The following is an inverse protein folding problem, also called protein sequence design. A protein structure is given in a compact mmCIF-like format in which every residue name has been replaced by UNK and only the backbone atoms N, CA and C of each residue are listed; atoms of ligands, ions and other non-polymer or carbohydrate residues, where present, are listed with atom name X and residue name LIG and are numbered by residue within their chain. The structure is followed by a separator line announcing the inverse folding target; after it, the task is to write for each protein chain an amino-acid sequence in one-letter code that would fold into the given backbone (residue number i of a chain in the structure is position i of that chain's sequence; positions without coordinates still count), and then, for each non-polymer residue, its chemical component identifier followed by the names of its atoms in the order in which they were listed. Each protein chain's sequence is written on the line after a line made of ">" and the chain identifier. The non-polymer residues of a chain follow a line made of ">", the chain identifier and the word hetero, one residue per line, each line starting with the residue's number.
data_IF_157898667407
#
_entry.id   IF_157898667407
#
_cell.length_a   1.000
_cell.length_b   1.000
_cell.length_c   1.000
_cell.angle_alpha   90.00
_cell.angle_beta   90.00
_cell.angle_gamma   90.00
#
_symmetry.space_group_name_H-M   'P 1'
#
loop_
_entity.id
_entity.type
_entity.pdbx_description
1 polymer ?
#
# COMPACT_ATOMS: atom_id res chain seq x y z
N UNK A 1 12.03 -0.75 28.59
CA UNK A 1 11.51 -0.74 27.11
C UNK A 1 10.64 0.40 26.79
N UNK A 2 10.10 0.69 27.90
CA UNK A 2 9.38 1.78 27.83
C UNK A 2 10.16 2.90 27.90
N UNK A 3 10.96 3.27 29.24
CA UNK A 3 11.80 4.32 29.02
C UNK A 3 12.50 4.67 27.83
N UNK A 4 12.83 3.33 27.02
CA UNK A 4 14.03 3.64 25.91
C UNK A 4 13.00 4.28 24.76
N UNK A 5 11.53 4.08 24.92
CA UNK A 5 10.72 4.76 23.93
C UNK A 5 10.22 6.28 24.22
N UNK A 6 10.39 6.48 25.70
CA UNK A 6 9.95 8.08 26.03
C UNK A 6 11.58 8.82 25.81
N UNK A 7 12.79 8.07 26.07
CA UNK A 7 13.66 9.05 25.41
C UNK A 7 13.97 9.13 24.13
N UNK A 8 13.75 8.15 23.51
CA UNK A 8 13.50 8.70 21.72
C UNK A 8 12.28 9.51 21.38
N UNK A 9 11.41 9.54 22.38
CA UNK A 9 10.15 10.25 21.73
C UNK A 9 10.75 11.86 21.89
N UNK A 10 11.54 12.00 22.84
CA UNK A 10 11.83 13.37 23.61
C UNK A 10 12.92 13.87 22.91
N UNK A 11 13.78 12.80 22.18
CA UNK A 11 14.91 13.21 21.21
C UNK A 11 14.31 13.64 20.04
N UNK A 12 13.44 13.10 19.47
CA UNK A 12 12.59 13.50 18.38
C UNK A 12 11.76 14.63 18.06
N UNK A 13 11.18 14.67 19.26
CA UNK A 13 10.86 16.37 20.03
C UNK A 13 11.36 17.45 20.17
N UNK A 14 12.87 17.05 20.99
CA UNK A 14 13.54 18.45 20.86
C UNK A 14 14.07 18.75 19.81
N UNK A 15 14.17 17.68 19.03
CA UNK A 15 15.32 18.10 17.55
C UNK A 15 14.28 18.83 16.11
N UNK A 16 12.62 18.20 16.32
CA UNK A 16 11.74 18.84 16.15
C UNK A 16 11.10 20.06 16.29
N UNK A 17 12.01 20.87 17.69
CA UNK A 17 11.62 21.97 18.16
C UNK A 17 12.85 23.21 17.70
N UNK A 18 14.02 22.44 17.83
CA UNK A 18 15.45 23.36 17.42
C UNK A 18 15.59 23.69 15.98
N UNK A 19 14.95 22.89 14.68
CA UNK A 19 15.21 22.86 13.81
C UNK A 19 13.84 21.90 12.85
N UNK A 20 12.91 22.51 13.09
CA UNK A 20 11.68 22.03 12.40
C UNK A 20 11.53 22.01 10.79
N UNK A 21 12.28 22.96 9.98
CA UNK A 21 12.36 22.54 8.44
C UNK A 21 13.46 21.53 8.52
N UNK A 22 14.44 20.93 8.75
CA UNK A 22 15.27 19.87 8.70
C UNK A 22 14.98 18.81 9.00
N UNK A 23 13.99 18.62 10.75
CA UNK A 23 13.45 17.38 10.91
C UNK A 23 12.37 17.14 9.79
N UNK A 24 11.33 18.36 9.14
CA UNK A 24 10.58 18.08 8.19
C UNK A 24 11.52 17.53 6.62
N UNK A 25 12.08 17.92 6.01
CA UNK A 25 13.15 18.00 5.12
C UNK A 25 13.74 16.62 5.20
N UNK A 26 14.23 15.82 6.40
CA UNK A 26 14.66 14.53 6.18
C UNK A 26 13.91 13.65 6.50
N UNK A 27 12.16 13.76 7.61
CA UNK A 27 11.56 12.98 7.32
C UNK A 27 10.69 12.41 5.88
N UNK A 28 10.31 13.97 4.86
CA UNK A 28 10.30 13.64 3.48
C UNK A 28 10.82 12.78 2.39
N UNK A 29 12.55 13.19 2.98
CA UNK A 29 13.09 12.67 2.15
C UNK A 29 13.37 11.00 2.45
N UNK A 30 13.20 10.66 4.00
CA UNK A 30 13.10 9.19 3.97
C UNK A 30 11.55 8.36 3.27
N UNK A 31 10.86 9.28 3.95
CA UNK A 31 9.01 8.96 3.59
C UNK A 31 8.84 9.11 1.98
N UNK A 32 9.27 10.17 1.05
CA UNK A 32 9.22 10.01 -0.59
C UNK A 32 9.01 9.09 -0.85
N UNK A 33 10.65 8.49 -0.98
CA UNK A 33 10.96 7.26 -1.71
C UNK A 33 10.11 5.78 -0.90
N UNK A 34 10.01 5.53 0.37
CA UNK A 34 8.72 4.25 0.53
C UNK A 34 7.82 5.22 0.33
N UNK A 35 6.97 5.91 0.17
CA UNK A 35 5.35 6.57 -0.34
C UNK A 35 5.90 5.81 -1.70
N UNK A 36 6.53 6.42 -2.71
CA UNK A 36 6.64 5.96 -4.28
C UNK A 36 6.77 4.01 -4.26
N UNK A 37 7.78 3.81 -3.13
CA UNK A 37 7.49 2.46 -3.19
C UNK A 37 6.30 1.26 -2.79
N UNK A 38 5.32 2.22 -1.91
CA UNK A 38 4.40 1.42 -1.47
C UNK A 38 2.94 1.92 -2.74
N UNK A 39 3.32 2.94 -3.32
CA UNK A 39 2.52 3.17 -4.63
C UNK A 39 2.77 2.41 -5.96
N UNK A 40 3.88 2.24 -5.89
CA UNK A 40 3.82 1.08 -7.33
C UNK A 40 4.07 -0.32 -6.53
N UNK A 41 3.76 -1.02 -5.00
CA UNK A 41 3.46 -2.05 -5.02
C UNK A 41 1.81 -2.07 -5.03
N UNK A 42 0.70 -0.78 -4.75
CA UNK A 42 -0.23 -1.12 -4.32
C UNK A 42 -0.94 -1.29 -5.95
N UNK A 43 0.04 -0.33 -6.73
CA UNK A 43 -0.20 -0.55 -8.49
C UNK A 43 0.06 -2.04 -8.79
N UNK A 44 1.21 -2.96 -8.50
CA UNK A 44 1.39 -4.04 -9.01
C UNK A 44 0.12 -4.67 -8.42
N UNK A 45 -0.14 -4.80 -7.07
CA UNK A 45 -1.43 -5.64 -6.62
C UNK A 45 -2.55 -5.48 -7.41
N UNK A 46 -3.07 -3.93 -7.77
CA UNK A 46 -4.35 -3.62 -7.97
C UNK A 46 -4.56 -4.27 -9.30
N UNK A 47 -3.17 -4.12 -10.58
CA UNK A 47 -3.36 -4.96 -11.69
C UNK A 47 -3.67 -6.07 -11.44
N UNK A 48 -3.26 -7.31 -10.17
CA UNK A 48 -3.00 -8.59 -10.36
C UNK A 48 -4.72 -8.64 -9.96
N UNK A 49 -5.42 -8.06 -9.32
CA UNK A 49 -6.68 -8.22 -8.74
C UNK A 49 -7.70 -8.39 -9.83
N UNK A 50 -7.25 -7.18 -10.87
CA UNK A 50 -8.12 -7.03 -12.20
C UNK A 50 -7.60 -7.93 -13.30
N UNK A 51 -6.64 -8.61 -13.65
CA UNK A 51 -6.67 -9.48 -13.98
C UNK A 51 -7.32 -10.78 -13.68
N UNK A 52 -7.03 -10.90 -12.51
CA UNK A 52 -8.04 -12.14 -11.61
C UNK A 52 -9.29 -12.13 -12.25
N UNK A 53 -10.07 -11.13 -12.03
CA UNK A 53 -11.71 -10.42 -11.76
C UNK A 53 -11.89 -10.84 -13.27
N UNK A 54 -11.03 -10.21 -14.54
CA UNK A 54 -11.33 -10.03 -15.97
C UNK A 54 -11.13 -11.86 -16.34
N UNK A 55 -10.53 -12.63 -15.28
CA UNK A 55 -10.48 -14.37 -15.82
C UNK A 55 -11.25 -14.84 -14.98
N UNK A 56 -11.87 -14.42 -13.96
CA UNK A 56 -12.53 -15.48 -13.58
C UNK A 56 -14.25 -14.92 -14.15
N UNK A 57 -14.40 -13.61 -14.05
CA UNK A 57 -15.87 -13.10 -15.21
C UNK A 57 -16.14 -14.12 -16.57
N UNK A 58 -14.51 -14.17 -17.29
CA UNK A 58 -14.81 -14.88 -18.46
C UNK A 58 -15.23 -16.57 -18.10
N UNK A 59 -14.62 -16.93 -16.83
CA UNK A 59 -14.66 -18.76 -16.52
C UNK A 59 -16.30 -18.39 -16.59
N UNK A 60 -16.85 -17.44 -15.23
CA UNK A 60 -18.58 -17.63 -15.12
C UNK A 60 -18.87 -17.27 -16.03
N UNK A 61 -18.46 -16.51 -17.38
CA UNK A 61 -19.90 -16.23 -18.66
C UNK A 61 -19.62 -17.92 -19.28
N UNK A 62 -18.18 -18.53 -19.53
CA UNK A 62 -18.28 -19.88 -20.08
C UNK A 62 -19.26 -21.14 -19.43
N UNK A 63 -19.04 -21.33 -18.23
CA UNK A 63 -20.34 -21.97 -17.87
C UNK A 63 -21.48 -21.99 -17.52
N UNK A 64 -21.90 -20.35 -17.44
CA UNK A 64 -23.07 -20.18 -17.56
C UNK A 64 -24.30 -20.49 -19.00
N UNK A 65 -23.06 -20.48 -20.18
CA UNK A 65 -23.34 -20.65 -21.54
C UNK A 65 -23.44 -22.51 -21.70
N UNK A 66 -22.54 -23.12 -20.74
CA UNK A 66 -22.45 -24.51 -20.78
C UNK A 66 -23.50 -25.00 -19.92
N UNK A 67 -24.26 -24.32 -19.31
CA UNK A 67 -25.31 -24.55 -18.32
C UNK A 67 -26.69 -24.28 -19.06
N UNK A 68 -26.89 -23.38 -19.74
CA UNK A 68 -28.06 -23.08 -20.53
C UNK A 68 -27.82 -24.08 -21.98
N UNK A 69 -26.82 -24.51 -22.39
CA UNK A 69 -26.93 -25.36 -23.43
C UNK A 69 -27.48 -26.53 -23.01
N UNK A 70 -26.97 -27.10 -21.45
CA UNK A 70 -26.90 -28.32 -20.80
C UNK A 70 -28.62 -28.58 -20.79
N UNK A 71 -29.22 -27.74 -20.67
CA UNK A 71 -31.04 -27.37 -20.07
C UNK A 71 -31.73 -27.33 -21.61
N UNK A 72 -31.33 -27.25 -22.64
CA UNK A 72 -32.34 -27.11 -23.43
C UNK A 72 -31.94 -28.58 -24.10
#
# INVERSE_FOLDING_TARGET
>A
MIETMRAWAQYIVEWAAKDPYGFLTSVLLALTPLFIACALLSWKLAKMIEVRDKEQKRRLRRQENLAKVKRN
#
